data_IF_919560922962
#
_entry.id   IF_919560922962
#
_cell.length_a   1.000
_cell.length_b   1.000
_cell.length_c   1.000
_cell.angle_alpha   90.00
_cell.angle_beta   90.00
_cell.angle_gamma   90.00
#
_symmetry.space_group_name_H-M   'P 1'
#
loop_
_entity.id
_entity.type
_entity.pdbx_description
1 polymer ?
#
# COMPACT_ATOMS: atom_id res chain seq x y z
N UNK A 1 5.58 9.83 31.32
CA UNK A 1 6.47 10.10 29.48
C UNK A 1 6.38 8.54 28.46
N UNK A 2 5.09 8.75 27.82
CA UNK A 2 5.10 7.66 27.02
C UNK A 2 5.76 7.20 26.20
N UNK A 3 6.69 6.40 25.58
CA UNK A 3 7.80 6.27 24.50
C UNK A 3 7.07 6.09 23.24
N UNK A 4 6.87 7.00 22.00
CA UNK A 4 6.33 6.62 20.82
C UNK A 4 7.98 5.69 20.18
N UNK A 5 7.66 4.55 19.90
CA UNK A 5 8.24 3.66 19.27
C UNK A 5 8.11 3.83 17.55
N UNK A 6 8.83 4.94 16.63
CA UNK A 6 8.64 5.19 15.04
C UNK A 6 9.50 3.78 14.23
N UNK A 7 8.61 3.20 13.72
CA UNK A 7 8.79 1.81 12.69
C UNK A 7 10.12 2.50 11.70
N UNK A 8 10.73 1.98 10.96
CA UNK A 8 11.91 1.98 9.89
C UNK A 8 10.25 1.20 8.92
N UNK A 9 10.72 1.87 7.49
CA UNK A 9 10.31 1.57 6.54
C UNK A 9 10.82 0.28 5.29
N UNK A 10 10.58 -1.02 5.30
CA UNK A 10 10.99 -1.98 4.12
C UNK A 10 11.84 -1.41 2.74
N UNK A 11 12.53 -1.92 2.80
CA UNK A 11 13.60 -1.60 1.90
C UNK A 11 13.13 -1.75 0.27
N UNK A 12 12.33 -2.77 0.21
CA UNK A 12 11.75 -3.33 -1.14
C UNK A 12 9.82 -2.41 -1.42
N UNK A 13 9.09 -2.30 -0.09
CA UNK A 13 8.54 -1.16 0.14
C UNK A 13 8.74 0.22 -0.69
N UNK A 14 10.39 1.09 0.08
CA UNK A 14 10.76 2.11 -0.62
C UNK A 14 10.47 2.13 -2.38
N UNK A 15 11.58 0.80 -2.84
CA UNK A 15 11.67 0.81 -4.16
C UNK A 15 10.21 0.93 -4.63
N UNK A 16 9.39 0.30 -4.55
CA UNK A 16 7.81 0.15 -4.95
C UNK A 16 6.76 1.33 -4.98
N UNK A 17 7.26 2.45 -3.65
CA UNK A 17 7.05 3.63 -4.03
C UNK A 17 7.39 4.61 -4.28
N UNK A 18 8.90 4.65 -4.88
CA UNK A 18 9.84 5.53 -5.59
C UNK A 18 8.99 4.55 -7.26
N UNK A 19 8.84 3.73 -7.15
CA UNK A 19 8.20 3.02 -8.32
C UNK A 19 6.61 3.73 -8.90
N UNK A 20 5.99 3.47 -8.35
CA UNK A 20 4.62 4.12 -8.13
C UNK A 20 4.55 5.63 -7.93
N UNK A 21 5.42 6.29 -7.68
CA UNK A 21 5.44 8.15 -7.56
C UNK A 21 6.10 8.24 -8.80
N UNK A 22 6.95 7.33 -9.87
CA UNK A 22 7.23 7.88 -10.92
C UNK A 22 6.51 7.01 -12.11
N UNK A 23 5.97 6.21 -12.03
CA UNK A 23 4.59 5.56 -12.85
C UNK A 23 4.12 6.26 -13.66
N UNK A 24 3.67 5.87 -14.94
CA UNK A 24 3.53 6.61 -16.22
C UNK A 24 1.68 6.54 -16.36
N UNK A 25 1.34 5.53 -16.15
CA UNK A 25 -0.10 4.86 -16.19
C UNK A 25 -0.77 5.91 -15.82
N UNK A 26 -2.22 6.22 -16.71
CA UNK A 26 -3.41 6.71 -16.24
C UNK A 26 -4.40 6.71 -15.45
N UNK A 27 -4.27 5.14 -15.04
CA UNK A 27 -5.60 4.87 -14.32
C UNK A 27 -5.00 4.99 -12.71
N UNK A 28 -6.00 5.17 -11.90
CA UNK A 28 -6.20 5.65 -10.55
C UNK A 28 -5.65 3.95 -10.11
N UNK A 29 -4.62 4.37 -8.87
CA UNK A 29 -3.97 2.95 -8.18
C UNK A 29 -4.09 3.62 -6.49
N UNK A 30 -3.95 2.37 -5.57
CA UNK A 30 -3.45 2.90 -4.51
C UNK A 30 -2.23 1.86 -3.63
N UNK A 31 -1.56 1.89 -3.14
CA UNK A 31 -0.71 1.11 -2.00
C UNK A 31 -1.35 1.06 -0.78
N UNK A 32 -2.12 0.13 -0.05
CA UNK A 32 -2.21 0.13 0.91
C UNK A 32 -0.53 -0.92 1.75
N UNK A 33 -0.38 -0.08 3.10
CA UNK A 33 0.89 -0.57 4.03
C UNK A 33 0.32 -0.83 5.62
N UNK A 34 1.07 -1.58 5.67
CA UNK A 34 0.80 -2.23 7.64
C UNK A 34 2.31 -2.30 8.05
N UNK A 35 1.74 -2.23 9.37
CA UNK A 35 3.18 -2.14 10.62
C UNK A 35 3.58 -3.60 10.92
N UNK A 36 4.15 -3.93 10.58
CA UNK A 36 5.16 -5.51 11.40
C UNK A 36 5.52 -5.54 12.23
N UNK A 37 4.09 -5.39 13.71
CA UNK A 37 4.71 -5.64 14.68
C UNK A 37 6.16 -5.94 16.00
N UNK A 38 6.01 -7.29 14.80
CA UNK A 38 7.17 -7.90 15.41
C UNK A 38 8.68 -7.84 14.88
N UNK A 39 8.86 -7.10 13.55
CA UNK A 39 9.74 -6.78 12.91
C UNK A 39 9.52 -5.11 13.42
N UNK A 40 9.04 -4.35 13.47
CA UNK A 40 8.93 -2.66 13.64
C UNK A 40 9.20 -2.02 12.40
N UNK A 41 8.41 -2.83 11.16
CA UNK A 41 8.41 -2.44 10.48
C UNK A 41 7.50 -2.33 9.32
N UNK A 42 7.36 -1.06 8.60
CA UNK A 42 6.33 -0.19 7.57
C UNK A 42 6.79 -1.66 6.48
N UNK A 43 5.45 -2.01 6.14
CA UNK A 43 5.53 -3.52 4.67
C UNK A 43 4.50 -3.10 4.20
N UNK A 44 4.40 -3.28 2.72
CA UNK A 44 3.19 -3.56 1.95
C UNK A 44 2.33 -4.72 2.35
N UNK A 45 0.80 -4.30 2.34
CA UNK A 45 -0.13 -5.35 2.35
C UNK A 45 -0.97 -5.29 1.27
N UNK A 46 -1.11 -4.28 0.42
CA UNK A 46 -1.58 -4.39 -0.78
C UNK A 46 -1.64 -3.46 -1.40
N UNK A 47 -1.89 -3.77 -3.14
CA UNK A 47 -1.63 -2.94 -3.69
C UNK A 47 -2.84 -2.95 -5.14
N UNK A 48 -3.74 -1.91 -5.27
CA UNK A 48 -4.79 -1.83 -6.11
C UNK A 48 -4.70 -0.76 -7.72
N UNK A 49 -5.25 -1.54 -8.27
CA UNK A 49 -4.84 -0.74 -9.88
C UNK A 49 -6.64 -0.48 -10.30
N UNK A 50 -6.94 0.56 -10.28
CA UNK A 50 -8.36 0.98 -11.23
C UNK A 50 -8.21 0.79 -12.43
N UNK A 51 -8.02 -0.45 -12.76
CA UNK A 51 -8.64 -0.52 -14.18
C UNK A 51 -10.24 -0.18 -13.87
N UNK A 52 -11.18 0.21 -14.83
CA UNK A 52 -12.73 0.06 -14.49
C UNK A 52 -13.11 -1.28 -13.81
N UNK A 53 -12.56 -2.20 -13.94
CA UNK A 53 -13.10 -3.30 -12.12
C UNK A 53 -12.92 -2.89 -10.73
N UNK A 54 -12.43 -2.29 -10.55
CA UNK A 54 -12.04 -2.00 -9.09
C UNK A 54 -13.86 -1.86 -8.68
N UNK A 55 -14.59 -1.11 -9.46
CA UNK A 55 -15.99 -0.53 -9.20
C UNK A 55 -16.81 -2.25 -9.79
N UNK A 56 -16.60 -3.09 -10.17
CA UNK A 56 -16.68 -4.26 -10.12
C UNK A 56 -16.36 -4.94 -9.16
N UNK A 57 -15.46 -5.23 -8.62
CA UNK A 57 -14.94 -5.99 -7.56
C UNK A 57 -16.06 -5.73 -6.13
N UNK A 58 -15.68 -4.28 -5.60
CA UNK A 58 -16.45 -3.50 -4.69
C UNK A 58 -17.88 -4.17 -4.66
N UNK A 59 -18.71 -3.87 -6.32
CA UNK A 59 -20.21 -4.59 -6.13
C UNK A 59 -20.30 -5.74 -6.15
N UNK A 60 -18.80 -6.69 -6.63
CA UNK A 60 -19.58 -8.02 -6.05
C UNK A 60 -19.01 -8.66 -4.50
N UNK A 61 -18.52 -8.08 -4.14
CA UNK A 61 -18.31 -8.15 -2.30
C UNK A 61 -19.44 -7.37 -1.97
N UNK A 62 -20.45 -7.04 -2.17
CA UNK A 62 -21.56 -6.09 -1.28
C UNK A 62 -22.82 -6.39 -1.74
N UNK A 63 -22.84 -7.38 -3.04
CA UNK A 63 -24.19 -8.29 -3.40
C UNK A 63 -23.88 -9.87 -2.63
#
# INVERSE_FOLDING_TARGET
IESLVVCDVDGDLVKKLREFRFRKETNNAAIIMKIDKDKQLVILDEEHEVSSQIGYCIMTSVL
#
